data_IF_019975883202
#
_entry.id   IF_019975883202
#
_cell.length_a   1.000
_cell.length_b   1.000
_cell.length_c   1.000
_cell.angle_alpha   90.00
_cell.angle_beta   90.00
_cell.angle_gamma   90.00
#
_symmetry.space_group_name_H-M   'P 1'
#
loop_
_entity.id
_entity.type
_entity.pdbx_description
1 polymer ?
#
# COMPACT_ATOMS: atom_id res chain seq x y z
N UNK A 1 3.13 -20.09 -14.95
CA UNK A 1 3.29 -18.70 -16.08
C UNK A 1 3.52 -17.69 -14.88
N UNK A 2 4.14 -16.88 -15.15
CA UNK A 2 4.45 -15.25 -14.29
C UNK A 2 3.92 -14.49 -15.24
N UNK A 3 3.00 -13.90 -15.54
CA UNK A 3 2.72 -12.62 -16.17
C UNK A 3 3.33 -11.73 -16.08
N UNK A 4 5.04 -11.48 -16.92
CA UNK A 4 5.55 -10.60 -16.18
C UNK A 4 4.68 -8.97 -16.91
N UNK A 5 4.64 -8.40 -15.73
CA UNK A 5 3.60 -6.77 -16.35
C UNK A 5 4.38 -5.91 -17.26
N UNK A 6 3.73 -5.47 -17.71
CA UNK A 6 4.38 -4.18 -18.46
C UNK A 6 4.40 -3.58 -18.06
N UNK A 7 5.33 -2.44 -18.34
CA UNK A 7 5.93 -1.08 -18.13
C UNK A 7 5.54 -0.25 -18.84
N UNK A 8 5.01 1.11 -17.84
CA UNK A 8 4.15 2.17 -18.39
C UNK A 8 2.70 2.53 -18.26
N UNK A 9 2.24 1.54 -16.96
CA UNK A 9 1.00 1.26 -16.18
C UNK A 9 -0.10 2.85 -16.53
N UNK A 10 -1.15 2.70 -17.32
CA UNK A 10 -2.20 3.39 -16.68
C UNK A 10 -2.88 3.34 -15.33
N UNK A 11 -2.94 4.18 -15.06
CA UNK A 11 -3.69 4.44 -13.52
C UNK A 11 -4.82 3.40 -13.22
N UNK A 12 -5.65 3.04 -14.29
CA UNK A 12 -6.98 2.51 -14.53
C UNK A 12 -6.56 0.74 -14.35
N UNK A 13 -5.44 1.08 -15.61
CA UNK A 13 -4.54 -0.61 -15.23
C UNK A 13 -4.45 -1.09 -14.30
N UNK A 14 -3.33 -0.05 -13.46
CA UNK A 14 -2.65 -0.72 -12.58
C UNK A 14 -3.60 -0.20 -11.51
N UNK A 15 -4.80 -0.14 -11.01
CA UNK A 15 -6.20 0.03 -10.35
C UNK A 15 -6.77 -1.90 -10.17
N UNK A 16 -6.89 -1.77 -11.50
CA UNK A 16 -7.80 -3.33 -12.28
C UNK A 16 -6.67 -4.50 -11.84
N UNK A 17 -5.26 -3.97 -11.83
CA UNK A 17 -4.43 -5.07 -11.09
C UNK A 17 -4.35 -5.37 -10.23
N UNK A 18 -4.00 -4.13 -9.11
CA UNK A 18 -4.04 -4.47 -7.49
C UNK A 18 -5.90 -5.01 -6.91
N UNK A 19 -7.16 -4.59 -7.47
CA UNK A 19 -8.44 -4.99 -7.38
C UNK A 19 -8.52 -6.15 -8.00
N UNK A 20 -7.89 -7.05 -8.60
CA UNK A 20 -7.60 -8.26 -8.74
C UNK A 20 -7.02 -9.11 -7.99
N UNK A 21 -6.11 -8.49 -7.42
CA UNK A 21 -5.42 -9.33 -6.69
C UNK A 21 -5.91 -9.76 -5.19
N UNK A 22 -6.63 -8.83 -4.87
CA UNK A 22 -7.57 -8.35 -3.64
C UNK A 22 -9.08 -8.91 -3.62
N UNK A 23 -9.07 -9.60 -2.29
CA UNK A 23 -10.90 -9.61 -2.22
C UNK A 23 -11.55 -8.82 -1.95
N UNK A 24 -11.15 -7.82 -1.27
CA UNK A 24 -12.25 -6.60 -1.11
C UNK A 24 -11.53 -4.92 -1.52
N UNK A 25 -12.23 -4.48 -1.71
CA UNK A 25 -11.78 -2.98 -2.15
C UNK A 25 -11.59 -2.49 -0.89
N UNK A 26 -10.81 -1.43 -1.00
CA UNK A 26 -10.59 -0.48 0.16
C UNK A 26 -12.03 0.86 0.19
N UNK A 27 -12.12 1.11 1.36
CA UNK A 27 -12.82 2.42 1.69
C UNK A 27 -11.90 2.98 1.90
N UNK A 28 -10.51 3.08 2.31
CA UNK A 28 -9.96 3.98 2.36
C UNK A 28 -7.97 3.80 1.64
N UNK A 29 -7.73 4.95 0.96
CA UNK A 29 -6.74 4.81 0.67
C UNK A 29 -5.39 5.37 0.84
N UNK A 30 -4.94 5.14 1.51
CA UNK A 30 -2.96 5.83 2.20
C UNK A 30 -2.47 5.59 1.38
N UNK A 31 -1.95 7.10 0.49
CA UNK A 31 -0.51 7.28 -0.43
C UNK A 31 0.13 7.86 0.40
N UNK A 32 1.59 7.21 0.41
CA UNK A 32 2.53 7.33 0.89
C UNK A 32 3.78 7.92 0.44
N UNK A 33 4.11 9.07 -0.31
CA UNK A 33 4.79 9.87 -0.94
C UNK A 33 6.31 10.78 -0.24
N UNK A 34 7.48 11.08 -1.09
CA UNK A 34 8.31 11.80 -1.21
C UNK A 34 9.55 10.94 -0.25
N UNK A 35 9.49 9.49 -0.37
CA UNK A 35 9.99 8.88 -0.14
C UNK A 35 11.72 9.43 -0.36
N UNK A 36 12.05 9.41 0.41
CA UNK A 36 14.07 10.25 -0.39
C UNK A 36 14.48 10.85 0.80
N UNK A 37 16.30 10.31 0.57
CA UNK A 37 17.01 10.57 1.93
C UNK A 37 16.90 12.09 2.09
N UNK A 38 16.63 13.12 1.63
CA UNK A 38 16.95 14.08 1.26
C UNK A 38 16.17 15.17 2.30
N UNK A 39 14.72 14.86 2.34
CA UNK A 39 13.72 15.27 2.76
C UNK A 39 13.22 14.88 4.11
N UNK A 40 13.93 14.11 4.65
CA UNK A 40 13.28 13.88 6.11
C UNK A 40 13.62 14.86 7.23
N UNK A 41 12.54 16.07 7.88
CA UNK A 41 13.13 17.09 8.42
C UNK A 41 13.78 16.16 10.30
N UNK A 42 14.83 16.97 10.02
CA UNK A 42 15.96 16.35 11.38
C UNK A 42 15.21 17.48 12.84
N UNK A 43 15.07 16.76 14.08
CA UNK A 43 14.25 15.48 13.98
C UNK A 43 13.23 15.04 13.71
N UNK A 44 13.33 13.84 12.94
CA UNK A 44 12.21 13.35 12.10
C UNK A 44 11.65 11.99 13.41
N UNK A 45 10.35 12.77 13.71
CA UNK A 45 9.08 12.12 14.64
C UNK A 45 8.93 10.76 14.11
N UNK A 46 9.72 9.42 14.14
CA UNK A 46 9.32 8.25 13.34
C UNK A 46 8.46 7.79 14.10
N UNK A 47 8.20 7.45 15.54
CA UNK A 47 7.29 7.12 16.17
C UNK A 47 6.04 7.24 16.35
N UNK A 48 5.85 8.64 16.02
CA UNK A 48 4.54 9.86 16.09
C UNK A 48 3.90 9.12 14.50
N UNK A 49 4.99 9.08 13.47
CA UNK A 49 4.37 9.27 12.12
C UNK A 49 3.93 7.61 11.84
N UNK A 50 4.65 6.86 12.31
CA UNK A 50 4.31 4.96 12.43
C UNK A 50 2.94 4.94 13.22
N UNK A 51 3.18 5.24 14.17
CA UNK A 51 1.41 5.21 15.11
C UNK A 51 0.45 6.13 14.70
N UNK A 52 0.67 7.25 13.83
CA UNK A 52 -0.88 8.05 13.49
C UNK A 52 -0.75 6.94 12.10
N UNK A 53 0.00 6.49 11.23
CA UNK A 53 -0.79 5.51 10.22
C UNK A 53 -0.98 4.58 10.35
N UNK A 54 -1.30 4.09 10.99
CA UNK A 54 -1.42 2.96 11.40
C UNK A 54 -3.01 2.92 12.00
N UNK A 55 -2.64 4.19 13.28
CA UNK A 55 -4.46 4.24 13.76
C UNK A 55 -4.94 4.55 12.63
N UNK A 56 -4.86 5.58 11.87
CA UNK A 56 -5.92 6.36 10.53
C UNK A 56 -6.06 4.91 9.61
N UNK A 57 -5.22 4.25 8.99
CA UNK A 57 -5.68 2.59 8.52
C UNK A 57 -6.71 1.79 9.54
N UNK A 58 -6.50 1.49 10.68
CA UNK A 58 -7.22 0.85 11.37
C UNK A 58 -8.66 1.60 11.54
N UNK A 59 -8.84 3.26 11.83
CA UNK A 59 -10.01 3.56 11.89
C UNK A 59 -10.46 3.44 10.25
N UNK A 60 -10.27 3.61 9.10
CA UNK A 60 -10.70 3.45 7.84
C UNK A 60 -11.63 2.14 7.57
N UNK A 61 -11.72 0.92 7.99
CA UNK A 61 -12.18 -0.14 7.84
C UNK A 61 -10.97 -0.66 6.87
N UNK A 62 -11.67 -1.46 5.97
CA UNK A 62 -10.77 -2.28 4.90
C UNK A 62 -9.95 -0.69 4.14
N UNK A 63 -8.53 -0.70 4.59
CA UNK A 63 -7.64 0.55 3.82
C UNK A 63 -6.29 -0.02 3.50
N UNK A 64 -5.69 0.14 2.08
CA UNK A 64 -4.90 0.13 1.68
C UNK A 64 -3.74 1.22 1.94
N UNK A 65 -2.94 0.53 2.09
CA UNK A 65 -1.24 1.26 2.53
C UNK A 65 -0.60 1.71 0.94
N UNK A 66 -0.79 2.26 0.22
CA UNK A 66 0.28 2.73 -0.60
C UNK A 66 1.69 3.20 -0.86
N UNK A 67 2.78 2.91 -1.32
CA UNK A 67 4.35 3.36 -0.92
C UNK A 67 4.93 2.94 -1.82
N UNK A 68 5.88 3.95 -1.77
CA UNK A 68 7.41 3.64 -3.10
C UNK A 68 8.27 2.30 -2.16
N UNK A 69 8.32 1.30 -2.60
CA UNK A 69 9.18 0.22 -2.08
C UNK A 69 9.72 0.24 -2.23
N UNK A 70 11.15 1.11 -1.62
CA UNK A 70 12.74 1.31 -1.52
C UNK A 70 13.05 0.84 -0.25
N UNK A 71 14.64 1.22 -0.97
CA UNK A 71 15.49 1.43 0.42
C UNK A 71 15.88 2.16 1.24
N UNK A 72 15.28 3.49 0.96
CA UNK A 72 15.22 4.72 1.52
C UNK A 72 14.47 4.67 2.96
N UNK A 73 14.59 5.74 3.64
CA UNK A 73 14.34 5.72 4.96
C UNK A 73 12.51 5.43 5.29
N UNK A 74 12.08 6.47 4.26
CA UNK A 74 10.46 6.14 4.93
C UNK A 74 10.02 4.99 4.25
N UNK A 75 10.45 4.80 3.13
CA UNK A 75 9.86 3.01 2.49
C UNK A 75 10.06 2.17 4.05
N UNK A 76 11.15 2.61 4.68
CA UNK A 76 11.51 1.44 5.88
C UNK A 76 10.64 1.67 7.21
N UNK A 77 10.58 3.03 7.24
CA UNK A 77 9.40 3.54 8.36
C UNK A 77 8.18 2.51 7.83
N UNK A 78 7.70 2.91 6.76
CA UNK A 78 6.20 2.50 6.42
C UNK A 78 6.28 0.82 6.50
N UNK A 79 7.25 -0.21 6.12
CA UNK A 79 7.34 -1.56 6.62
C UNK A 79 7.56 -1.71 7.77
N UNK A 80 7.93 -0.81 8.62
CA UNK A 80 8.41 -1.36 9.96
C UNK A 80 7.14 -0.97 10.97
N UNK A 81 6.32 0.10 10.16
CA UNK A 81 4.75 0.21 10.92
C UNK A 81 4.26 -0.64 10.94
N UNK A 82 3.95 -1.38 9.26
CA UNK A 82 2.88 -2.47 9.13
C UNK A 82 3.23 -3.80 9.74
N UNK A 83 4.64 -4.18 9.55
CA UNK A 83 5.26 -5.38 10.59
C UNK A 83 4.95 -5.18 11.89
N UNK A 84 5.13 -3.86 12.73
CA UNK A 84 4.96 -3.91 13.88
C UNK A 84 3.45 -4.23 14.20
N UNK A 85 2.89 -3.56 13.28
CA UNK A 85 0.85 -3.96 13.69
C UNK A 85 0.78 -5.28 12.87
N UNK A 86 1.20 -5.76 12.31
CA UNK A 86 1.12 -7.35 12.29
C UNK A 86 1.58 -8.16 13.28
N UNK A 87 2.96 -8.71 13.95
CA UNK A 87 3.50 -8.78 15.17
C UNK A 87 3.11 -8.45 16.01
N UNK A 88 2.54 -7.03 16.48
CA UNK A 88 1.39 -7.00 17.85
C UNK A 88 0.05 -7.89 17.68
N UNK A 89 -0.43 -8.21 16.60
CA UNK A 89 -1.45 -8.72 15.90
C UNK A 89 -1.78 -10.71 16.03
N UNK A 90 -0.38 -11.09 16.08
CA UNK A 90 0.69 -12.33 15.69
C UNK A 90 0.48 -13.05 17.11
N UNK A 91 0.36 -11.90 18.72
CA UNK A 91 0.35 -12.65 19.78
C UNK A 91 -1.24 -13.10 19.90
N UNK A 92 -2.04 -12.74 18.85
CA UNK A 92 -3.34 -14.19 18.82
C UNK A 92 -4.11 -14.72 18.34
N UNK A 93 -3.04 -14.50 16.95
CA UNK A 93 -3.13 -15.79 15.81
C UNK A 93 -2.21 -16.59 15.54
N UNK A 94 -2.53 -17.81 15.18
CA UNK A 94 -1.50 -19.18 15.20
C UNK A 94 -1.49 -19.47 13.41
N UNK A 95 -2.57 -18.13 12.60
CA UNK A 95 -2.68 -19.62 11.17
C UNK A 95 -2.56 -18.28 10.24
N UNK A 96 -2.06 -18.70 9.07
CA UNK A 96 -1.60 -17.63 7.97
C UNK A 96 -2.84 -17.54 7.26
N UNK A 97 -3.68 -18.16 7.50
CA UNK A 97 -5.09 -17.28 6.99
C UNK A 97 -5.79 -16.25 7.27
N UNK A 98 -5.53 -16.08 8.62
CA UNK A 98 -5.48 -14.30 9.43
C UNK A 98 -4.93 -13.39 8.63
N UNK A 99 -3.71 -13.52 8.09
CA UNK A 99 -2.79 -12.78 7.53
C UNK A 99 -3.46 -12.12 6.49
N UNK A 100 -3.68 -12.86 5.32
CA UNK A 100 -4.98 -12.82 4.38
C UNK A 100 -6.27 -11.72 4.73
N UNK A 101 -6.47 -11.90 6.18
CA UNK A 101 -7.70 -11.19 6.36
C UNK A 101 -7.67 -10.19 7.10
N UNK A 102 -6.18 -9.47 7.27
CA UNK A 102 -5.95 -8.05 7.68
C UNK A 102 -6.79 -7.32 6.80
N UNK A 103 -7.56 -6.36 7.61
CA UNK A 103 -8.56 -5.19 7.25
C UNK A 103 -7.30 -4.09 6.25
N UNK A 104 -5.79 -3.83 6.93
CA UNK A 104 -4.95 -3.26 5.93
C UNK A 104 -4.35 -3.80 5.21
N UNK A 105 -4.16 -3.77 4.43
CA UNK A 105 -3.49 -4.16 3.36
C UNK A 105 -2.14 -3.13 3.00
N UNK A 106 -0.77 -3.58 2.58
CA UNK A 106 0.57 -2.73 2.54
C UNK A 106 0.67 -3.39 0.60
N UNK A 107 0.94 -2.37 0.29
CA UNK A 107 1.35 -2.23 -1.91
C UNK A 107 2.25 -1.55 -1.77
N UNK A 108 2.75 -2.06 -2.05
CA UNK A 108 4.54 -1.69 -2.70
C UNK A 108 4.80 -1.24 -4.31
N UNK A 109 5.19 -0.05 -4.45
CA UNK A 109 5.12 0.33 -5.78
C UNK A 109 7.08 0.20 -6.39
N UNK A 110 7.40 -0.64 -7.12
CA UNK A 110 9.33 -0.58 -7.12
C UNK A 110 9.50 -0.53 -8.88
N UNK A 111 9.98 0.50 -8.63
CA UNK A 111 11.00 0.64 -9.75
C UNK A 111 11.65 -0.69 -11.46
N UNK A 112 11.63 -0.54 -12.04
CA UNK A 112 11.29 -1.89 -13.23
C UNK A 112 13.05 -2.46 -12.80
N UNK A 113 14.44 -1.60 -12.47
CA UNK A 113 15.44 -1.44 -11.94
C UNK A 113 15.52 -2.23 -10.41
N UNK A 114 14.68 -2.29 -9.47
CA UNK A 114 14.59 -2.71 -8.60
C UNK A 114 13.88 -3.84 -8.50
N UNK A 115 13.41 -4.54 -9.26
CA UNK A 115 12.71 -5.71 -9.59
C UNK A 115 13.20 -7.18 -9.20
N UNK A 116 14.66 -6.95 -8.86
CA UNK A 116 15.39 -8.44 -8.68
C UNK A 116 15.79 -8.42 -6.67
N UNK A 117 15.78 -7.49 -6.27
CA UNK A 117 15.89 -7.95 -4.88
C UNK A 117 14.43 -8.02 -4.17
N UNK A 118 13.48 -7.97 -4.82
CA UNK A 118 12.21 -7.94 -4.48
C UNK A 118 11.89 -9.52 -3.43
N UNK A 119 12.10 -10.60 -4.56
CA UNK A 119 11.50 -12.08 -4.23
C UNK A 119 11.98 -13.06 -2.93
N UNK A 120 11.90 -12.06 -1.62
CA UNK A 120 12.00 -12.96 -0.55
C UNK A 120 10.92 -13.13 0.19
N UNK A 121 9.81 -11.66 0.31
CA UNK A 121 9.08 -11.65 1.48
C UNK A 121 7.72 -11.88 0.88
N UNK A 122 6.73 -12.54 1.10
CA UNK A 122 5.46 -13.00 0.61
C UNK A 122 4.62 -11.91 1.47
N UNK A 123 5.00 -10.94 1.69
CA UNK A 123 4.04 -10.28 2.87
C UNK A 123 3.25 -9.01 2.26
N UNK A 124 3.68 -8.72 0.52
CA UNK A 124 3.29 -7.88 0.11
C UNK A 124 2.53 -8.20 -1.42
N UNK A 125 1.89 -7.00 -2.05
CA UNK A 125 1.64 -7.24 -3.00
C UNK A 125 2.45 -5.59 -3.69
N UNK A 126 3.28 -6.03 -5.01
CA UNK A 126 3.73 -5.67 -5.65
C UNK A 126 3.53 -5.11 -7.20
N UNK A 127 3.60 -3.60 -7.16
CA UNK A 127 3.39 -2.89 -8.38
C UNK A 127 4.63 -2.50 -9.03
N UNK A 128 4.76 -2.36 -10.24
CA UNK A 128 5.82 -1.80 -11.16
C UNK A 128 5.31 -0.52 -11.32
N UNK A 129 6.09 0.07 -10.94
CA UNK A 129 5.93 1.82 -11.14
C UNK A 129 7.03 2.50 -10.01
N UNK A 130 6.66 3.73 -10.60
CA UNK A 130 7.57 4.82 -9.56
C UNK A 130 6.60 5.58 -9.19
N UNK A 131 7.54 6.92 -8.90
CA UNK A 131 6.51 7.61 -8.09
C UNK A 131 5.33 8.90 -8.55
N UNK A 132 5.82 8.92 -10.18
CA UNK A 132 4.83 9.80 -10.86
C UNK A 132 3.87 8.66 -11.57
N UNK A 133 3.98 7.11 -11.51
CA UNK A 133 2.75 6.27 -11.70
C UNK A 133 1.73 6.39 -10.10
N UNK A 134 2.64 6.34 -8.87
CA UNK A 134 1.95 6.31 -7.73
C UNK A 134 0.93 7.69 -7.63
N UNK A 135 1.39 8.76 -7.94
CA UNK A 135 0.98 10.00 -8.12
C UNK A 135 -0.05 10.05 -9.44
N UNK A 136 -0.31 9.54 -10.02
CA UNK A 136 -1.51 9.37 -11.20
C UNK A 136 -2.42 8.22 -10.37
N UNK A 137 -2.15 7.31 -10.18
CA UNK A 137 -2.93 6.43 -9.06
C UNK A 137 -3.62 7.15 -7.66
N UNK A 138 -2.91 7.99 -6.85
CA UNK A 138 -3.68 8.31 -6.24
C UNK A 138 -4.47 9.83 -6.76
N UNK A 139 -4.17 10.20 -7.57
CA UNK A 139 -5.44 11.35 -8.89
C UNK A 139 -6.35 10.75 -9.30
N UNK A 140 -6.08 9.41 -9.94
CA UNK A 140 -7.19 8.81 -10.54
C UNK A 140 -8.19 8.35 -9.51
N UNK A 141 -7.75 7.91 -8.16
CA UNK A 141 -8.72 7.48 -6.98
C UNK A 141 -9.48 8.47 -6.61
N UNK A 142 -8.90 9.73 -6.58
CA UNK A 142 -9.51 10.79 -6.34
C UNK A 142 -10.27 11.51 -6.60
N UNK A 143 -10.32 10.71 -8.05
CA UNK A 143 -11.57 11.39 -9.31
C UNK A 143 -12.51 10.22 -9.45
N UNK A 144 -12.99 9.50 -8.72
CA UNK A 144 -13.39 8.53 -9.02
C UNK A 144 -14.38 8.76 -7.28
N UNK A 145 -15.87 8.90 -8.94
CA UNK A 145 -16.97 9.39 -7.92
C UNK A 145 -17.46 7.85 -7.08
N UNK A 146 -17.80 8.15 -5.14
CA UNK A 146 -18.24 6.71 -4.83
C UNK A 146 -19.76 7.03 -5.61
N UNK A 147 -20.33 5.98 -6.11
CA UNK A 147 -21.67 5.55 -6.28
C UNK A 147 -22.80 6.25 -4.90
N UNK A 148 -23.42 6.82 -5.64
CA UNK A 148 -24.52 7.20 -3.99
C UNK A 148 -25.26 5.78 -4.05
N UNK A 149 -25.50 5.45 -2.90
CA UNK A 149 -26.61 4.25 -2.46
C UNK A 149 -27.62 4.84 -2.84
N UNK A 150 -28.11 6.02 -3.52
CA UNK A 150 -29.67 6.04 -3.98
C UNK A 150 -29.79 5.53 -5.38
N UNK A 151 -28.79 5.16 -6.25
CA UNK A 151 -28.27 5.48 -7.68
C UNK A 151 -28.46 3.20 -7.95
N UNK A 152 -29.10 2.45 -6.51
CA UNK A 152 -28.80 1.52 -6.47
C UNK A 152 -29.94 0.34 -6.18
N UNK A 153 -31.20 1.83 -6.06
CA UNK A 153 -32.58 0.98 -5.71
C UNK A 153 -33.18 1.80 -6.52
N UNK A 154 -33.10 1.96 -7.36
CA UNK A 154 -33.60 2.87 -8.93
C UNK A 154 -34.50 1.92 -9.89
#
# INVERSE_FOLDING_TARGET
MMDTMQSSADPQTTWESITRAQTKCPAVVLSVIGDSDNFMPHPWPRAAFQTALIEAAKSGGETWILYRKSNHVLSKTVRDAYNTYGNMNIEYRKNMADEINRHIKLIGFISEDQTKDVVQENEYDIVIGDDENLLELEKFLSDQKVPNNSDIFG
#
